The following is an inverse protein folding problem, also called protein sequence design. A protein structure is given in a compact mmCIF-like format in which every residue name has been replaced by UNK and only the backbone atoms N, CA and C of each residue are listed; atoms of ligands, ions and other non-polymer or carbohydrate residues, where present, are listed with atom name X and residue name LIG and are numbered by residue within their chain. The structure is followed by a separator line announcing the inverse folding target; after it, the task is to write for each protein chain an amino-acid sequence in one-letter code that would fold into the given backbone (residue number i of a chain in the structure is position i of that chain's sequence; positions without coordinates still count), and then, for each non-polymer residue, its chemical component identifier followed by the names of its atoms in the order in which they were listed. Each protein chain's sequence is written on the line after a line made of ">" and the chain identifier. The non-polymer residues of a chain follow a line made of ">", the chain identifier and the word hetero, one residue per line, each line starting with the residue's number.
data_IF_097916649962
#
_entry.id   IF_097916649962
#
_cell.length_a   1.000
_cell.length_b   1.000
_cell.length_c   1.000
_cell.angle_alpha   90.00
_cell.angle_beta   90.00
_cell.angle_gamma   90.00
#
_symmetry.space_group_name_H-M   'P 1'
#
loop_
_entity.id
_entity.type
_entity.pdbx_description
1 polymer ?
#
# COMPACT_ATOMS: atom_id res chain seq x y z
N UNK A 1 65.15 -13.13 -7.96
CA UNK A 1 66.39 -12.63 -7.65
C UNK A 1 66.16 -11.15 -7.98
N UNK A 2 66.79 -10.40 -6.84
CA UNK A 2 66.87 -8.72 -6.93
C UNK A 2 65.63 -7.95 -6.53
N UNK A 3 65.21 -7.21 -5.11
CA UNK A 3 65.83 -6.46 -4.50
C UNK A 3 65.03 -5.30 -4.83
N UNK A 4 64.80 -4.51 -4.13
CA UNK A 4 64.90 -3.73 -2.68
C UNK A 4 63.71 -2.79 -2.08
N UNK A 5 63.87 -2.48 -0.71
CA UNK A 5 63.31 -1.01 -0.63
C UNK A 5 62.02 -0.66 -0.49
N UNK A 6 61.42 0.31 0.36
CA UNK A 6 61.92 0.61 1.80
C UNK A 6 60.73 1.00 2.78
N UNK A 7 60.93 0.53 4.68
CA UNK A 7 60.17 1.24 5.61
C UNK A 7 59.13 2.22 5.47
N UNK A 8 58.34 2.46 6.52
CA UNK A 8 58.79 2.75 8.00
C UNK A 8 57.44 2.84 8.68
N UNK A 9 57.59 2.35 9.98
CA UNK A 9 56.67 2.09 11.36
C UNK A 9 56.53 2.96 12.00
N UNK A 10 55.08 3.58 12.81
CA UNK A 10 54.94 3.91 14.16
C UNK A 10 54.19 3.84 14.44
N UNK A 11 54.46 2.97 15.81
CA UNK A 11 53.34 2.49 16.50
C UNK A 11 53.74 3.64 17.78
N UNK A 12 52.67 4.56 18.73
CA UNK A 12 52.54 4.87 19.88
C UNK A 12 51.50 4.40 21.09
N UNK A 13 51.69 3.99 21.66
CA UNK A 13 51.07 3.40 23.04
C UNK A 13 51.00 4.86 24.20
N UNK A 14 50.15 5.37 24.48
CA UNK A 14 50.55 6.13 25.74
C UNK A 14 48.96 6.11 27.13
N UNK A 15 49.26 5.70 28.51
CA UNK A 15 48.23 4.61 29.02
C UNK A 15 47.86 6.42 29.89
N UNK A 16 46.34 5.88 30.82
CA UNK A 16 46.21 6.34 32.30
C UNK A 16 45.89 7.86 32.45
N UNK A 17 44.49 8.21 32.86
CA UNK A 17 44.57 8.32 34.43
C UNK A 17 42.92 8.33 35.22
N UNK A 18 42.73 8.23 36.11
CA UNK A 18 41.28 8.03 36.94
C UNK A 18 40.63 9.36 37.22
N UNK A 19 39.49 9.37 37.68
CA UNK A 19 39.11 10.07 38.75
C UNK A 19 37.61 9.41 39.12
N UNK A 20 37.19 9.50 40.49
CA UNK A 20 36.58 8.52 41.19
C UNK A 20 35.13 9.31 41.56
N UNK A 21 33.73 8.94 42.18
CA UNK A 21 32.95 9.81 42.83
C UNK A 21 31.77 8.15 43.05
N UNK A 22 31.77 7.83 44.13
CA UNK A 22 30.61 6.91 44.50
C UNK A 22 29.54 7.98 45.07
N UNK A 23 27.99 7.60 44.95
CA UNK A 23 26.90 7.49 45.61
C UNK A 23 25.85 6.48 45.48
N UNK A 24 25.67 5.18 45.66
CA UNK A 24 25.36 4.67 46.50
C UNK A 24 23.78 5.19 47.51
N UNK A 25 23.02 4.52 46.78
CA UNK A 25 21.57 3.53 47.48
C UNK A 25 21.18 2.03 46.77
N UNK A 26 20.89 1.45 47.92
CA UNK A 26 20.42 -0.30 47.67
C UNK A 26 18.88 -0.37 47.77
N UNK A 27 18.62 -1.54 46.58
CA UNK A 27 17.25 -1.64 46.92
C UNK A 27 17.34 -3.18 46.46
N UNK A 28 17.49 -4.08 46.92
CA UNK A 28 17.55 -5.75 46.40
C UNK A 28 15.51 -5.71 46.07
N UNK A 29 15.24 -6.70 45.17
CA UNK A 29 14.60 -7.44 45.49
C UNK A 29 14.85 -8.42 44.11
N UNK A 30 14.88 -10.05 45.06
CA UNK A 30 15.48 -11.22 44.18
C UNK A 30 14.52 -11.75 43.35
N UNK A 31 15.14 -12.63 42.70
CA UNK A 31 14.81 -13.40 41.63
C UNK A 31 14.39 -14.72 42.37
N UNK A 32 13.34 -15.21 41.98
CA UNK A 32 13.05 -16.70 42.17
C UNK A 32 12.61 -17.20 40.86
N UNK A 33 13.47 -18.35 40.31
CA UNK A 33 12.91 -18.97 39.22
C UNK A 33 12.44 -20.24 39.70
N UNK A 34 10.69 -20.54 39.58
CA UNK A 34 10.13 -22.05 39.32
C UNK A 34 10.10 -21.98 38.42
N UNK A 35 10.42 -23.44 37.75
CA UNK A 35 10.30 -24.37 36.74
C UNK A 35 8.76 -24.57 36.84
N UNK A 36 7.75 -24.62 35.76
CA UNK A 36 6.73 -25.16 35.13
C UNK A 36 7.16 -26.22 34.65
N UNK A 37 6.50 -27.51 35.07
CA UNK A 37 6.57 -28.75 34.05
C UNK A 37 5.59 -28.83 33.48
N UNK A 38 5.78 -29.21 32.22
CA UNK A 38 4.76 -29.83 30.88
C UNK A 38 4.09 -31.18 31.68
N UNK A 39 2.91 -31.18 31.53
CA UNK A 39 2.00 -32.08 31.75
C UNK A 39 1.35 -32.85 30.38
N UNK A 40 1.37 -33.16 29.79
CA UNK A 40 0.48 -33.69 28.25
C UNK A 40 -0.85 -34.46 28.86
N UNK A 41 -2.33 -33.80 28.31
CA UNK A 41 -3.30 -34.31 28.55
C UNK A 41 -3.36 -34.80 27.12
N UNK A 42 -3.76 -36.32 26.84
CA UNK A 42 -3.99 -36.84 25.87
C UNK A 42 -5.65 -36.77 25.80
N UNK A 43 -6.43 -35.93 24.58
CA UNK A 43 -7.82 -36.26 24.08
C UNK A 43 -8.98 -37.36 23.97
N UNK A 44 -8.74 -37.81 24.39
CA UNK A 44 -9.97 -38.86 24.04
C UNK A 44 -10.92 -38.63 22.53
N UNK A 45 -11.16 -39.79 21.47
CA UNK A 45 -12.16 -39.82 20.40
C UNK A 45 -13.03 -40.12 20.85
N UNK A 46 -14.50 -39.45 20.37
CA UNK A 46 -15.57 -40.08 20.91
C UNK A 46 -16.09 -40.05 19.59
N UNK A 47 -16.33 -41.31 19.23
CA UNK A 47 -17.31 -41.74 17.59
C UNK A 47 -18.48 -41.30 17.96
N UNK A 48 -19.31 -40.80 17.48
CA UNK A 48 -20.66 -40.88 17.14
C UNK A 48 -21.09 -42.23 16.28
N UNK A 49 -22.15 -43.19 16.40
CA UNK A 49 -22.63 -43.83 15.90
C UNK A 49 -24.02 -43.21 15.13
N UNK A 50 -24.57 -43.20 14.41
CA UNK A 50 -25.78 -43.19 13.34
C UNK A 50 -26.67 -44.20 13.20
N UNK A 51 -27.59 -44.34 13.86
CA UNK A 51 -28.77 -44.97 13.77
C UNK A 51 -29.83 -44.75 12.95
N UNK A 52 -29.95 -45.73 11.80
CA UNK A 52 -31.28 -45.95 11.01
C UNK A 52 -32.79 -46.10 11.23
N UNK A 53 -33.49 -45.41 11.26
CA UNK A 53 -34.55 -45.99 11.47
C UNK A 53 -36.17 -45.69 10.58
N UNK A 54 -37.02 -46.46 10.26
CA UNK A 54 -37.53 -46.69 9.07
C UNK A 54 -38.67 -46.34 9.21
N UNK A 55 -39.20 -46.21 7.64
CA UNK A 55 -40.54 -45.54 7.31
C UNK A 55 -41.77 -46.49 8.15
N UNK A 56 -42.78 -46.09 8.53
CA UNK A 56 -44.02 -46.81 8.54
C UNK A 56 -45.21 -45.69 7.65
N UNK A 57 -46.57 -46.50 6.89
CA UNK A 57 -46.68 -45.63 6.37
C UNK A 57 -48.18 -46.19 6.78
N UNK A 58 -49.37 -45.40 7.23
CA UNK A 58 -50.96 -46.15 7.13
C UNK A 58 -51.64 -45.06 6.37
N UNK A 59 -52.70 -45.38 5.72
CA UNK A 59 -53.43 -44.85 4.22
C UNK A 59 -55.05 -44.50 5.06
N UNK A 60 -55.59 -43.72 4.47
CA UNK A 60 -56.93 -43.18 4.53
C UNK A 60 -57.88 -42.18 5.72
N UNK A 61 -58.31 -41.05 5.13
CA UNK A 61 -59.45 -41.31 4.09
C UNK A 61 -60.27 -39.79 3.94
N UNK A 62 -60.48 -38.90 2.53
CA UNK A 62 -61.54 -38.07 2.40
C UNK A 62 -62.06 -37.10 2.88
N UNK A 63 -61.83 -35.49 2.41
CA UNK A 63 -62.27 -35.53 1.44
C UNK A 63 -62.52 -34.06 1.08
N UNK A 64 -63.02 -33.36 -0.18
CA UNK A 64 -63.50 -31.80 -0.68
C UNK A 64 -62.39 -30.74 -0.89
N UNK A 65 -62.01 -30.85 -2.34
CA UNK A 65 -61.38 -29.62 -3.24
C UNK A 65 -62.07 -28.22 -2.84
N UNK A 66 -61.62 -27.19 -2.29
CA UNK A 66 -61.96 -26.22 -3.33
C UNK A 66 -60.70 -25.26 -3.34
N UNK A 67 -60.07 -25.00 -4.48
CA UNK A 67 -58.96 -24.14 -4.33
C UNK A 67 -58.52 -22.66 -4.58
N UNK A 68 -58.24 -22.81 -3.21
CA UNK A 68 -57.66 -20.98 -3.30
C UNK A 68 -56.17 -20.85 -3.32
N UNK A 69 -55.78 -19.94 -4.45
CA UNK A 69 -54.70 -19.51 -5.12
C UNK A 69 -53.95 -18.70 -3.75
N UNK A 70 -52.56 -19.41 -3.49
CA UNK A 70 -51.38 -18.95 -2.47
C UNK A 70 -50.46 -18.99 -2.84
N UNK A 71 -49.60 -18.21 -3.93
CA UNK A 71 -48.26 -17.84 -4.58
C UNK A 71 -47.44 -18.19 -3.24
N UNK A 72 -46.81 -19.27 -3.12
CA UNK A 72 -45.72 -19.17 -2.50
C UNK A 72 -44.25 -18.84 -3.02
N UNK A 73 -43.31 -17.96 -3.07
CA UNK A 73 -42.49 -17.40 -3.82
C UNK A 73 -41.32 -18.11 -2.96
N UNK A 74 -40.54 -19.23 -3.60
CA UNK A 74 -39.28 -19.56 -3.15
C UNK A 74 -37.84 -18.79 -3.33
N UNK A 75 -37.76 -18.11 -2.02
CA UNK A 75 -36.16 -17.54 -2.12
C UNK A 75 -35.25 -18.04 -2.46
N UNK A 76 -34.77 -18.35 -3.14
CA UNK A 76 -33.28 -19.02 -4.32
C UNK A 76 -32.28 -18.01 -3.92
N UNK A 77 -31.10 -18.30 -2.53
CA UNK A 77 -30.13 -17.70 -2.28
C UNK A 77 -29.07 -17.88 -3.62
N UNK A 78 -28.82 -16.61 -4.62
CA UNK A 78 -27.83 -16.92 -5.58
C UNK A 78 -26.39 -16.50 -4.74
N UNK A 79 -25.34 -17.32 -5.16
CA UNK A 79 -24.27 -17.36 -4.87
C UNK A 79 -23.63 -16.08 -5.49
N UNK A 80 -23.34 -15.53 -5.20
CA UNK A 80 -22.24 -13.98 -6.01
C UNK A 80 -21.11 -14.46 -6.47
N UNK A 81 -21.04 -14.16 -8.00
CA UNK A 81 -20.53 -14.43 -8.95
C UNK A 81 -19.47 -13.06 -9.12
N UNK A 82 -18.56 -12.79 -9.05
CA UNK A 82 -17.61 -11.68 -9.65
C UNK A 82 -18.08 -11.30 -10.80
N UNK A 83 -19.26 -10.09 -10.82
CA UNK A 83 -19.24 -9.35 -11.90
C UNK A 83 -18.29 -8.17 -12.40
N UNK A 84 -17.14 -9.31 -13.49
CA UNK A 84 -16.10 -8.10 -14.22
C UNK A 84 -16.94 -7.57 -15.18
N UNK A 85 -17.64 -6.33 -14.74
CA UNK A 85 -18.14 -5.32 -15.47
C UNK A 85 -16.81 -4.48 -15.94
N UNK A 86 -16.16 -5.10 -17.55
CA UNK A 86 -15.63 -4.33 -18.00
C UNK A 86 -15.91 -2.95 -18.92
N UNK A 87 -15.74 -2.24 -17.95
CA UNK A 87 -15.83 -1.00 -18.75
C UNK A 87 -15.08 -0.75 -20.62
N UNK A 88 -15.68 -1.60 -21.43
CA UNK A 88 -15.27 -1.46 -22.60
C UNK A 88 -15.39 0.07 -23.56
N UNK A 89 -14.58 0.82 -23.20
CA UNK A 89 -15.01 2.33 -23.60
C UNK A 89 -13.79 1.89 -24.56
N UNK A 90 -14.20 1.92 -25.47
CA UNK A 90 -13.42 2.13 -27.14
C UNK A 90 -13.31 3.59 -27.26
N UNK A 91 -12.11 4.09 -26.17
CA UNK A 91 -11.27 4.77 -27.43
C UNK A 91 -10.19 4.63 -28.45
N UNK A 92 -10.52 5.17 -29.04
CA UNK A 92 -9.72 5.43 -30.19
C UNK A 92 -8.34 5.83 -29.55
N UNK A 93 -7.57 4.50 -29.56
CA UNK A 93 -5.96 4.76 -29.46
C UNK A 93 -5.35 6.04 -30.36
N UNK A 94 -5.14 7.14 -29.52
CA UNK A 94 -4.59 8.14 -30.25
C UNK A 94 -3.19 7.73 -30.69
N UNK A 95 -2.80 8.00 -31.72
CA UNK A 95 -1.53 7.62 -32.24
C UNK A 95 -0.29 8.61 -32.00
N UNK A 96 -0.09 8.50 -30.75
CA UNK A 96 1.04 9.11 -30.37
C UNK A 96 2.02 8.73 -31.53
N UNK A 97 2.64 10.36 -32.27
CA UNK A 97 3.60 10.64 -32.84
C UNK A 97 4.86 10.24 -32.25
N UNK A 98 5.62 9.26 -32.74
CA UNK A 98 7.14 8.84 -32.50
C UNK A 98 8.45 9.96 -33.71
N UNK A 99 7.92 10.44 -34.13
CA UNK A 99 8.73 11.08 -35.29
C UNK A 99 9.64 12.01 -34.47
N UNK A 100 10.92 12.21 -34.40
CA UNK A 100 11.97 12.50 -34.16
C UNK A 100 11.93 12.85 -32.79
N UNK A 101 11.77 11.38 -32.10
CA UNK A 101 12.03 10.42 -30.98
C UNK A 101 13.81 10.33 -31.14
N UNK A 102 14.56 10.72 -29.87
CA UNK A 102 15.65 9.59 -29.31
C UNK A 102 14.92 8.31 -29.28
N UNK A 103 16.02 7.62 -30.07
CA UNK A 103 14.59 5.76 -29.46
C UNK A 103 16.00 5.33 -28.89
N UNK A 104 15.43 4.66 -27.53
CA UNK A 104 16.07 3.81 -26.74
C UNK A 104 15.68 2.60 -26.48
N UNK A 105 16.70 1.51 -27.29
CA UNK A 105 16.30 0.40 -27.30
C UNK A 105 17.21 -0.90 -26.79
N UNK A 106 18.16 -0.22 -25.93
CA UNK A 106 18.32 -1.19 -24.94
C UNK A 106 19.39 0.16 -23.87
N UNK A 107 19.42 -0.86 -22.91
CA UNK A 107 19.85 0.06 -21.68
C UNK A 107 21.11 1.01 -22.00
N UNK A 108 22.39 0.99 -23.10
CA UNK A 108 23.07 1.65 -23.21
C UNK A 108 22.92 2.74 -23.84
N UNK A 109 21.47 2.98 -24.18
CA UNK A 109 20.84 4.18 -24.93
C UNK A 109 20.18 5.30 -24.61
N UNK A 110 20.45 4.95 -23.36
CA UNK A 110 19.85 5.63 -21.96
C UNK A 110 21.06 7.28 -22.29
N UNK A 111 22.25 7.09 -22.46
CA UNK A 111 22.95 8.10 -21.91
C UNK A 111 23.32 8.82 -23.41
N UNK A 112 23.20 8.22 -24.81
CA UNK A 112 22.85 8.69 -26.08
C UNK A 112 21.68 10.01 -26.14
N UNK A 113 20.65 9.50 -25.27
CA UNK A 113 19.30 10.65 -25.18
C UNK A 113 18.81 11.22 -24.29
N UNK A 114 19.96 11.13 -23.38
CA UNK A 114 19.68 12.47 -22.23
C UNK A 114 19.94 13.80 -22.29
N UNK A 115 19.84 14.46 -23.42
CA UNK A 115 19.68 15.67 -24.07
C UNK A 115 18.69 15.77 -24.69
N UNK A 116 17.61 14.57 -25.34
CA UNK A 116 16.89 15.07 -25.91
C UNK A 116 15.56 15.28 -25.05
N UNK A 117 14.61 16.21 -25.83
CA UNK A 117 13.09 16.29 -25.39
C UNK A 117 12.54 15.92 -25.68
N UNK A 118 12.08 15.20 -26.51
CA UNK A 118 11.46 13.68 -27.01
C UNK A 118 12.20 12.21 -26.90
N UNK A 119 11.62 11.58 -26.23
CA UNK A 119 12.79 10.14 -26.05
C UNK A 119 11.52 9.01 -26.19
N UNK A 120 11.05 8.09 -27.18
CA UNK A 120 11.52 6.39 -27.21
C UNK A 120 11.81 5.84 -26.70
N UNK A 121 11.58 5.30 -25.16
CA UNK A 121 11.90 3.71 -24.58
C UNK A 121 11.37 3.01 -25.45
N UNK A 122 12.02 1.82 -26.28
CA UNK A 122 11.31 1.03 -26.93
C UNK A 122 12.12 -0.10 -27.00
N UNK A 123 11.10 -1.01 -26.35
CA UNK A 123 11.30 -2.61 -25.69
C UNK A 123 11.20 -3.22 -26.88
N UNK A 124 11.51 -4.84 -26.68
CA UNK A 124 11.64 -5.59 -25.65
C UNK A 124 13.08 -5.41 -25.37
N UNK A 125 13.65 -5.24 -24.36
CA UNK A 125 14.89 -4.93 -23.60
C UNK A 125 15.04 -5.51 -22.32
N UNK A 126 16.13 -5.55 -21.81
CA UNK A 126 16.46 -6.05 -20.02
C UNK A 126 17.61 -5.23 -19.24
N UNK A 127 17.20 -3.89 -18.88
CA UNK A 127 18.07 -3.20 -17.76
C UNK A 127 18.89 -4.41 -16.99
N UNK A 128 20.26 -4.12 -17.30
CA UNK A 128 21.43 -5.60 -16.35
C UNK A 128 21.26 -5.48 -15.18
N UNK A 129 21.45 -6.50 -14.62
CA UNK A 129 21.44 -7.00 -13.08
C UNK A 129 22.73 -5.16 -12.39
N UNK A 130 22.32 -4.60 -11.28
CA UNK A 130 23.09 -3.89 -10.71
C UNK A 130 22.85 -2.83 -11.11
N UNK A 131 22.23 -2.27 -12.02
CA UNK A 131 21.91 -0.86 -13.01
C UNK A 131 20.62 -0.56 -12.59
N UNK A 132 20.49 0.97 -12.68
CA UNK A 132 19.54 1.62 -12.20
C UNK A 132 19.11 2.29 -13.62
N UNK A 133 17.92 2.94 -13.92
CA UNK A 133 17.75 3.90 -15.03
C UNK A 133 17.17 5.15 -14.76
N UNK A 134 18.61 6.17 -14.36
CA UNK A 134 18.15 7.72 -14.21
C UNK A 134 18.20 8.72 -15.09
N UNK A 135 16.63 9.16 -15.21
CA UNK A 135 16.10 10.18 -16.05
C UNK A 135 15.99 11.78 -15.54
N UNK A 136 16.99 12.38 -15.50
CA UNK A 136 17.23 14.10 -15.55
C UNK A 136 17.44 14.69 -16.22
N UNK A 137 15.93 14.65 -16.67
CA UNK A 137 15.38 15.15 -18.31
C UNK A 137 15.46 16.96 -18.32
N UNK A 138 15.11 17.36 -19.44
CA UNK A 138 14.94 18.31 -19.79
C UNK A 138 14.11 19.42 -19.08
N UNK A 139 13.34 20.13 -19.21
CA UNK A 139 11.85 21.01 -19.04
C UNK A 139 11.34 20.67 -20.31
N UNK A 140 9.92 20.52 -20.29
CA UNK A 140 9.22 19.98 -21.52
C UNK A 140 9.39 18.66 -21.79
N UNK A 141 9.92 17.77 -21.67
CA UNK A 141 10.23 16.55 -22.14
C UNK A 141 9.05 15.42 -22.10
N UNK A 142 9.62 14.83 -23.41
CA UNK A 142 8.76 13.49 -23.39
C UNK A 142 9.13 12.35 -23.47
N UNK A 143 8.63 11.64 -22.74
CA UNK A 143 9.15 10.04 -22.41
C UNK A 143 8.11 9.27 -23.14
N UNK A 144 8.35 8.46 -24.23
CA UNK A 144 6.87 7.49 -24.64
C UNK A 144 7.74 5.89 -24.27
N UNK A 145 7.15 5.15 -23.79
CA UNK A 145 7.21 4.21 -23.65
C UNK A 145 6.75 2.73 -24.07
N UNK A 146 7.57 2.48 -25.31
CA UNK A 146 6.77 1.12 -26.26
C UNK A 146 6.91 0.21 -25.72
N UNK A 147 6.05 -1.49 -25.62
CA UNK A 147 6.79 -2.34 -25.28
C UNK A 147 7.26 -2.14 -23.65
N UNK A 148 7.93 -3.94 -23.43
CA UNK A 148 8.46 -4.25 -22.42
C UNK A 148 10.13 -4.23 -21.81
N UNK A 149 9.87 -3.41 -20.40
CA UNK A 149 11.71 -2.90 -20.14
C UNK A 149 11.43 -3.86 -19.23
N UNK A 150 12.44 -4.83 -18.84
CA UNK A 150 12.47 -5.94 -17.92
C UNK A 150 13.62 -5.60 -16.95
N UNK A 151 13.68 -5.59 -15.96
CA UNK A 151 14.31 -5.35 -14.97
C UNK A 151 15.32 -6.37 -14.45
N UNK A 152 16.76 -6.99 -14.32
CA UNK A 152 17.51 -8.25 -13.69
C UNK A 152 17.44 -8.10 -12.46
N UNK A 153 16.92 -9.51 -12.16
CA UNK A 153 17.66 -9.37 -10.33
C UNK A 153 18.54 -9.09 -9.89
N UNK A 154 18.70 -7.81 -9.08
CA UNK A 154 20.13 -7.58 -8.20
C UNK A 154 20.14 -8.16 -7.36
N UNK A 155 21.34 -7.92 -6.80
CA UNK A 155 21.89 -8.90 -5.44
C UNK A 155 22.65 -7.90 -4.30
N UNK A 156 23.04 -6.07 -5.26
CA UNK A 156 23.48 -4.80 -4.51
C UNK A 156 22.91 -3.99 -4.21
N UNK A 157 21.59 -3.90 -4.67
CA UNK A 157 20.73 -2.91 -5.14
C UNK A 157 19.76 -3.03 -3.66
N UNK A 158 19.44 -1.91 -2.90
CA UNK A 158 18.34 -2.15 -1.65
C UNK A 158 17.49 -1.45 -1.86
N UNK A 159 16.96 -1.20 -0.39
CA UNK A 159 15.73 -0.34 -0.20
C UNK A 159 15.81 1.33 -0.72
N UNK A 160 17.12 1.87 -1.10
CA UNK A 160 17.16 3.07 -0.70
C UNK A 160 17.44 3.54 -2.43
N UNK A 161 17.39 1.97 -3.44
CA UNK A 161 17.46 2.36 -4.49
C UNK A 161 16.11 2.05 -5.40
N UNK A 162 16.00 3.33 -6.45
CA UNK A 162 15.15 2.57 -7.32
C UNK A 162 15.38 1.94 -8.58
N UNK A 163 14.96 1.54 -9.05
CA UNK A 163 15.17 0.85 -10.69
C UNK A 163 14.90 1.85 -11.65
N UNK A 164 13.91 2.83 -11.48
CA UNK A 164 13.61 3.42 -12.37
C UNK A 164 13.53 5.11 -11.29
N UNK A 165 14.18 6.23 -11.74
CA UNK A 165 14.31 7.19 -11.38
C UNK A 165 14.17 8.41 -12.44
N UNK A 166 12.75 9.20 -12.05
CA UNK A 166 12.84 10.43 -13.20
C UNK A 166 12.54 11.98 -12.29
N UNK A 167 13.37 12.52 -13.13
CA UNK A 167 13.51 14.28 -12.63
C UNK A 167 13.49 14.95 -13.88
N UNK A 168 12.65 16.27 -13.31
CA UNK A 168 12.54 17.46 -14.64
C UNK A 168 11.66 18.35 -14.31
N UNK A 169 11.07 19.15 -15.32
CA UNK A 169 10.04 19.88 -14.69
C UNK A 169 8.81 20.05 -16.11
N UNK A 170 7.92 19.87 -15.90
CA UNK A 170 6.92 20.22 -17.01
C UNK A 170 6.98 18.43 -18.40
N UNK A 171 7.48 17.34 -17.39
CA UNK A 171 7.94 16.21 -18.03
C UNK A 171 6.07 15.19 -18.62
N UNK A 172 6.65 14.98 -19.88
CA UNK A 172 5.40 13.87 -19.61
C UNK A 172 5.77 12.70 -20.12
N UNK A 173 5.32 11.37 -19.42
CA UNK A 173 5.21 10.24 -19.54
C UNK A 173 4.40 9.28 -19.77
N UNK A 174 4.28 8.72 -20.87
CA UNK A 174 3.12 7.75 -21.50
C UNK A 174 3.51 6.79 -21.96
N UNK A 175 2.56 5.63 -21.62
CA UNK A 175 2.98 4.60 -22.70
C UNK A 175 2.40 4.77 -24.20
N UNK A 176 2.76 4.46 -24.74
CA UNK A 176 2.29 3.93 -26.41
C UNK A 176 1.09 3.46 -26.41
N UNK A 177 -0.08 3.74 -27.17
CA UNK A 177 -0.93 3.09 -26.77
C UNK A 177 -1.18 1.81 -28.07
N UNK A 178 -0.20 1.69 -28.90
CA UNK A 178 -0.35 0.85 -30.03
C UNK A 178 0.62 -0.44 -29.68
N UNK A 179 1.17 -0.04 -28.48
CA UNK A 179 1.84 -0.87 -28.07
C UNK A 179 2.76 -0.72 -26.35
N UNK A 180 1.66 -1.26 -25.61
CA UNK A 180 1.26 -1.03 -24.22
C UNK A 180 3.04 -1.18 -23.24
N UNK A 181 3.29 0.34 -22.97
CA UNK A 181 4.38 0.33 -22.06
C UNK A 181 4.49 -0.19 -21.32
N UNK A 182 5.13 -1.51 -20.91
CA UNK A 182 5.41 -2.48 -19.48
C UNK A 182 6.81 -1.95 -18.67
N UNK A 183 6.67 -1.78 -17.35
CA UNK A 183 7.79 -1.86 -16.66
C UNK A 183 7.90 -3.45 -15.64
N UNK A 184 8.95 -4.41 -16.26
CA UNK A 184 8.67 -5.48 -15.39
C UNK A 184 9.90 -5.72 -14.71
N UNK A 185 9.25 -5.41 -13.28
CA UNK A 185 10.27 -5.91 -11.74
C UNK A 185 11.07 -6.80 -11.79
N UNK A 186 10.60 -8.21 -12.19
CA UNK A 186 10.91 -9.48 -11.60
C UNK A 186 10.64 -9.72 -10.13
N UNK A 187 9.63 -8.68 -9.59
CA UNK A 187 9.75 -8.84 -7.87
C UNK A 187 9.83 -10.79 -7.70
N UNK A 188 8.66 -11.64 -7.92
CA UNK A 188 9.39 -13.16 -7.72
C UNK A 188 10.74 -13.34 -7.46
N UNK A 189 11.88 -13.03 -8.10
CA UNK A 189 13.27 -13.00 -7.56
C UNK A 189 13.75 -12.55 -6.29
N UNK A 190 12.90 -11.95 -5.73
CA UNK A 190 13.06 -11.07 -4.67
C UNK A 190 12.25 -11.64 -3.13
N UNK A 191 10.65 -12.02 -3.83
CA UNK A 191 9.55 -11.78 -2.85
C UNK A 191 10.10 -12.85 -1.66
N UNK A 192 10.35 -12.86 -0.45
CA UNK A 192 10.43 -14.02 0.64
C UNK A 192 9.73 -14.24 1.74
N UNK A 193 8.67 -13.25 1.69
CA UNK A 193 7.48 -13.27 2.65
C UNK A 193 7.86 -12.14 3.66
N UNK A 194 9.06 -11.00 3.57
CA UNK A 194 9.42 -10.16 4.64
C UNK A 194 9.73 -8.80 4.05
N UNK A 195 9.46 -8.48 2.84
CA UNK A 195 9.77 -6.85 1.88
C UNK A 195 10.40 -6.64 2.56
N UNK A 196 10.13 -5.27 3.11
CA UNK A 196 11.39 -4.24 3.72
C UNK A 196 11.49 -4.23 5.11
N UNK A 197 10.87 -5.30 5.52
CA UNK A 197 11.32 -5.60 6.86
C UNK A 197 12.41 -6.42 7.27
N UNK A 198 13.28 -7.10 5.98
CA UNK A 198 14.22 -8.16 6.47
C UNK A 198 14.33 -9.07 5.11
N UNK A 199 15.18 -9.85 5.53
CA UNK A 199 15.42 -10.97 4.67
C UNK A 199 16.34 -10.39 3.03
N UNK A 200 16.43 -10.86 2.04
CA UNK A 200 16.98 -10.33 0.80
C UNK A 200 16.44 -8.73 0.70
N UNK A 201 17.87 -8.34 -0.03
CA UNK A 201 17.77 -6.87 -0.18
C UNK A 201 16.78 -6.65 -1.20
N UNK A 202 15.86 -5.44 -1.39
CA UNK A 202 14.82 -4.93 -2.74
C UNK A 202 15.02 -3.92 -2.97
N UNK A 203 15.37 -3.47 -4.38
CA UNK A 203 14.88 -2.19 -4.77
C UNK A 203 13.57 -1.58 -4.62
N UNK A 204 13.25 -0.15 -4.72
CA UNK A 204 12.56 0.32 -4.94
C UNK A 204 12.15 0.34 -6.27
N UNK A 205 10.61 0.74 -7.16
CA UNK A 205 10.68 0.57 -8.49
C UNK A 205 10.67 1.50 -9.08
N UNK A 206 10.07 2.90 -9.08
CA UNK A 206 10.07 3.95 -9.80
C UNK A 206 10.11 5.51 -8.69
N UNK A 207 10.79 6.06 -8.51
CA UNK A 207 11.36 7.76 -7.90
C UNK A 207 10.49 8.56 -9.23
N UNK A 208 9.71 9.19 -8.80
CA UNK A 208 9.32 10.69 -9.42
C UNK A 208 9.31 11.88 -8.49
N UNK A 209 10.62 12.62 -8.88
CA UNK A 209 10.80 13.75 -8.40
C UNK A 209 11.00 15.02 -9.71
N UNK A 210 9.66 15.17 -9.92
CA UNK A 210 9.18 15.83 -10.88
C UNK A 210 8.43 17.21 -10.70
N UNK A 211 8.37 18.20 -11.56
CA UNK A 211 7.33 19.48 -10.78
C UNK A 211 6.14 19.11 -12.24
N UNK A 212 5.21 20.00 -12.36
CA UNK A 212 4.25 20.24 -13.35
C UNK A 212 4.17 19.06 -14.02
N UNK A 213 4.04 17.83 -13.97
CA UNK A 213 4.53 16.98 -14.65
C UNK A 213 3.39 15.95 -15.07
N UNK A 214 3.18 15.11 -16.24
CA UNK A 214 2.36 13.83 -16.31
C UNK A 214 2.59 12.48 -16.56
N UNK A 215 2.50 11.78 -15.54
CA UNK A 215 2.60 10.16 -16.07
C UNK A 215 0.98 9.23 -16.22
N UNK A 216 1.40 9.10 -17.50
CA UNK A 216 -0.03 8.33 -18.14
C UNK A 216 0.08 6.90 -18.35
N UNK A 217 -0.78 6.06 -18.20
CA UNK A 217 -1.09 4.68 -18.78
C UNK A 217 -0.16 3.24 -18.84
N UNK A 218 1.04 3.97 -18.01
CA UNK A 218 2.17 3.19 -17.67
C UNK A 218 1.73 1.65 -17.10
N UNK A 219 2.08 0.33 -17.33
CA UNK A 219 1.71 -0.85 -16.76
C UNK A 219 3.01 -1.18 -15.41
N UNK A 220 3.14 -1.23 -14.40
CA UNK A 220 4.04 -1.97 -13.63
C UNK A 220 3.29 -3.37 -13.15
N UNK A 221 4.54 -4.39 -13.53
CA UNK A 221 4.29 -5.50 -13.50
C UNK A 221 5.69 -5.87 -12.16
N UNK A 222 4.74 -6.92 -11.14
CA UNK A 222 5.96 -7.38 -9.85
C UNK A 222 7.25 -6.75 -9.77
N UNK A 223 6.70 -5.85 -9.23
CA UNK A 223 7.44 -5.01 -8.21
C UNK A 223 8.71 -5.35 -6.78
N UNK A 224 9.66 -5.20 -6.86
CA UNK A 224 10.53 -6.03 -6.00
C UNK A 224 9.47 -5.70 -4.32
N UNK A 225 9.46 -4.39 -4.25
CA UNK A 225 8.75 -4.15 -3.15
C UNK A 225 7.59 -2.54 -3.40
N UNK A 226 8.12 -1.72 -2.31
CA UNK A 226 7.21 -0.49 -2.62
C UNK A 226 7.48 0.12 -4.45
N UNK A 227 6.47 0.61 -4.92
CA UNK A 227 6.33 0.63 -6.70
C UNK A 227 6.54 2.40 -6.82
N UNK A 228 5.30 3.03 -6.87
CA UNK A 228 5.61 4.86 -6.47
C UNK A 228 6.51 5.60 -5.56
N UNK A 229 7.20 5.57 -5.63
CA UNK A 229 7.88 6.65 -4.35
C UNK A 229 7.72 8.15 -5.16
N UNK A 230 6.27 8.93 -4.98
CA UNK A 230 6.20 10.06 -5.13
C UNK A 230 6.57 11.42 -4.71
N UNK A 231 7.74 12.17 -5.47
CA UNK A 231 6.91 13.59 -4.71
C UNK A 231 7.11 14.72 -5.51
N UNK A 232 7.94 15.38 -5.16
CA UNK A 232 7.93 17.12 -6.36
C UNK A 232 6.60 17.80 -6.18
N UNK A 233 5.66 18.83 -7.01
CA UNK A 233 5.09 19.24 -6.89
C UNK A 233 3.77 19.10 -8.37
N UNK A 234 3.06 19.48 -8.29
CA UNK A 234 1.99 19.67 -9.47
C UNK A 234 1.83 18.30 -10.52
N UNK A 235 2.16 17.44 -10.09
CA UNK A 235 2.24 16.33 -10.84
C UNK A 235 0.99 15.18 -10.75
N UNK A 236 0.82 14.81 -12.16
CA UNK A 236 -0.37 13.96 -11.98
C UNK A 236 -0.29 12.72 -12.76
N UNK A 237 -0.51 11.49 -11.78
CA UNK A 237 -0.28 10.29 -12.67
C UNK A 237 -2.06 9.79 -12.79
N UNK A 238 -1.88 9.48 -14.04
CA UNK A 238 -3.29 8.97 -14.76
C UNK A 238 -3.30 7.36 -15.44
N UNK A 239 -4.07 6.53 -14.88
CA UNK A 239 -4.37 5.29 -15.93
C UNK A 239 -3.33 4.46 -15.71
N UNK A 240 -3.03 4.50 -13.96
CA UNK A 240 -1.43 3.41 -14.28
C UNK A 240 -2.18 2.20 -14.01
N UNK A 241 -1.60 1.00 -14.36
CA UNK A 241 -2.16 -0.23 -13.96
C UNK A 241 -0.63 -0.86 -13.15
N UNK A 242 -0.92 -1.12 -11.98
CA UNK A 242 0.33 -2.03 -11.12
C UNK A 242 -0.72 -2.87 -10.51
N UNK A 243 -0.23 -4.29 -11.42
CA UNK A 243 -0.19 -5.76 -11.02
C UNK A 243 0.91 -6.22 -10.86
N UNK A 244 0.91 -6.61 -8.99
CA UNK A 244 1.49 -7.34 -8.21
C UNK A 244 0.83 -8.98 -7.22
N UNK A 245 -0.17 -9.37 -8.49
CA UNK A 245 -1.07 -10.17 -7.87
C UNK A 245 -0.31 -11.63 -7.72
N UNK A 246 0.91 -11.49 -8.37
CA UNK A 246 1.67 -12.82 -8.46
C UNK A 246 2.43 -13.06 -7.07
N UNK A 247 2.24 -11.88 -6.36
CA UNK A 247 2.91 -11.42 -4.86
C UNK A 247 2.13 -12.14 -4.01
N UNK A 248 0.87 -12.93 -4.75
CA UNK A 248 -0.36 -13.12 -3.21
C UNK A 248 0.75 -14.13 -1.51
N UNK A 249 1.40 -14.39 -2.03
CA UNK A 249 2.06 -15.41 -1.14
C UNK A 249 3.27 -14.92 -0.57
N UNK A 250 4.14 -14.16 -1.01
CA UNK A 250 5.37 -13.86 -0.63
C UNK A 250 6.04 -12.36 -0.25
N UNK A 251 5.06 -11.74 -1.67
CA UNK A 251 5.43 -10.18 -1.81
C UNK A 251 4.54 -9.69 -0.52
N UNK A 252 5.09 -8.43 -0.35
CA UNK A 252 5.22 -8.26 0.92
C UNK A 252 5.56 -6.25 1.15
N UNK A 253 4.87 -5.34 1.75
CA UNK A 253 5.33 -4.02 1.61
C UNK A 253 5.82 -3.70 0.32
N UNK A 254 4.84 -3.96 -0.91
CA UNK A 254 4.42 -3.66 -2.84
C UNK A 254 3.45 -2.73 -2.64
N UNK A 255 3.70 -1.60 -1.65
CA UNK A 255 2.90 -0.44 -1.64
C UNK A 255 3.03 0.26 -3.70
N UNK A 256 1.80 0.54 -3.58
CA UNK A 256 0.93 1.30 -5.22
C UNK A 256 2.13 2.87 -5.28
N UNK A 257 1.30 3.52 -4.37
CA UNK A 257 1.51 5.25 -4.50
C UNK A 257 2.22 5.75 -3.00
N UNK A 258 3.17 5.55 -2.47
CA UNK A 258 3.66 6.36 -1.69
C UNK A 258 4.34 7.77 -1.99
N UNK A 259 2.96 8.73 -1.08
CA UNK A 259 3.13 10.31 -1.94
C UNK A 259 3.92 11.21 -0.87
N UNK A 260 4.75 12.07 -1.35
CA UNK A 260 5.50 13.02 0.11
C UNK A 260 5.88 14.25 -1.38
N UNK A 261 4.83 14.79 -1.56
CA UNK A 261 4.80 15.85 -2.71
C UNK A 261 3.44 17.14 -2.17
N UNK A 262 3.71 18.10 -3.12
CA UNK A 262 2.59 19.10 -2.83
C UNK A 262 1.78 18.93 -4.50
N UNK A 263 0.20 19.25 -4.61
CA UNK A 263 -0.46 19.16 -5.30
C UNK A 263 -0.12 18.03 -5.90
N UNK A 264 -0.20 17.01 -6.03
CA UNK A 264 -0.37 15.63 -6.24
C UNK A 264 -1.70 14.78 -6.63
N UNK A 265 -1.81 14.91 -8.12
CA UNK A 265 -3.28 14.18 -8.27
C UNK A 265 -2.67 12.47 -9.14
N UNK A 266 -2.91 11.52 -8.47
CA UNK A 266 -3.29 9.99 -8.91
C UNK A 266 -4.87 9.97 -9.32
N UNK A 267 -5.27 9.53 -10.16
CA UNK A 267 -6.44 8.85 -10.77
C UNK A 267 -6.60 8.04 -11.97
N UNK A 268 -7.50 7.38 -12.06
CA UNK A 268 -7.76 5.93 -12.84
C UNK A 268 -6.96 5.12 -13.02
N UNK A 269 -6.16 4.72 -11.63
CA UNK A 269 -5.50 3.53 -11.98
C UNK A 269 -5.95 2.59 -11.09
N UNK A 270 -5.57 1.26 -11.48
CA UNK A 270 -6.26 -0.14 -11.14
C UNK A 270 -4.33 -0.60 -10.13
N UNK A 271 -4.96 -1.24 -9.01
CA UNK A 271 -3.72 -1.66 -8.07
C UNK A 271 -4.14 -3.00 -7.61
N UNK A 272 -3.38 -3.66 -7.80
CA UNK A 272 -3.07 -5.07 -6.97
C UNK A 272 -1.65 -5.49 -6.36
N UNK A 273 -1.81 -5.57 -4.93
CA UNK A 273 -0.78 -5.65 -4.16
C UNK A 273 -0.83 -6.14 -2.64
N UNK A 274 -0.01 -6.17 -2.36
CA UNK A 274 0.13 -6.80 -0.85
C UNK A 274 0.39 -5.98 0.37
N UNK A 275 0.19 -4.53 0.47
CA UNK A 275 0.13 -3.38 0.98
C UNK A 275 -0.47 -2.57 0.62
N UNK A 276 -0.08 -1.10 1.40
CA UNK A 276 -1.05 0.09 0.42
C UNK A 276 -1.27 0.43 -0.55
N UNK A 277 -2.85 0.55 -1.04
CA UNK A 277 -2.85 1.17 -2.15
C UNK A 277 -2.21 2.49 -2.18
N UNK A 278 -2.42 3.45 -1.67
CA UNK A 278 -1.88 4.69 -1.66
C UNK A 278 -1.83 4.75 0.09
N UNK A 279 -0.59 5.29 0.13
CA UNK A 279 0.70 5.91 1.25
C UNK A 279 1.02 7.21 1.40
N UNK A 280 0.05 8.14 2.09
CA UNK A 280 0.33 9.48 2.37
C UNK A 280 0.88 10.02 3.63
N UNK A 281 2.30 9.94 3.29
CA UNK A 281 3.15 10.07 4.36
C UNK A 281 3.79 11.81 4.90
N UNK A 282 4.01 13.05 3.93
CA UNK A 282 4.49 14.17 4.45
C UNK A 282 3.92 14.69 2.92
N UNK A 283 2.87 15.73 2.86
CA UNK A 283 2.02 16.11 1.65
C UNK A 283 1.06 16.97 1.68
N UNK A 284 1.05 18.07 1.23
CA UNK A 284 -0.20 19.09 1.04
C UNK A 284 -0.75 19.12 -0.62
N UNK A 285 -2.38 18.95 -0.27
CA UNK A 285 -2.70 18.80 -1.75
C UNK A 285 -2.31 17.24 -2.38
N UNK A 286 -3.48 16.79 -2.02
CA UNK A 286 -3.23 15.25 -2.99
C UNK A 286 -4.50 15.26 -3.18
N UNK A 287 -4.95 14.36 -4.60
CA UNK A 287 -6.25 14.10 -5.11
C UNK A 287 -6.06 12.62 -5.26
N UNK A 288 -6.64 11.53 -4.85
CA UNK A 288 -6.93 10.37 -5.49
C UNK A 288 -8.16 9.93 -5.94
N UNK A 289 -7.93 9.77 -6.74
CA UNK A 289 -9.75 9.83 -7.81
C UNK A 289 -9.98 8.71 -8.57
N UNK A 290 -10.88 8.29 -8.19
CA UNK A 290 -11.22 7.23 -9.69
C UNK A 290 -10.30 5.89 -9.58
N UNK A 291 -9.93 5.54 -8.79
CA UNK A 291 -9.24 4.33 -8.48
C UNK A 291 -9.49 2.76 -7.95
N UNK A 292 -8.95 1.75 -8.51
CA UNK A 292 -9.26 0.44 -7.89
C UNK A 292 -8.33 -0.13 -7.49
N UNK A 293 -8.42 -0.37 -5.84
CA UNK A 293 -7.61 -0.83 -5.10
C UNK A 293 -7.46 -2.76 -4.59
N UNK A 294 -7.14 -3.57 -5.00
CA UNK A 294 -7.16 -4.65 -4.69
C UNK A 294 -6.07 -5.66 -3.62
N UNK A 295 -6.47 -6.27 -3.08
CA UNK A 295 -5.30 -7.46 -2.48
C UNK A 295 -4.82 -6.89 -1.10
N UNK A 296 -4.57 -5.32 -0.95
CA UNK A 296 -3.56 -4.82 -0.09
C UNK A 296 -4.07 -4.29 0.54
N UNK A 297 -3.69 -3.02 1.31
CA UNK A 297 -3.77 -2.68 2.95
C UNK A 297 -4.42 -1.36 3.10
N UNK A 298 -5.31 -0.78 2.05
CA UNK A 298 -6.23 -0.33 1.56
C UNK A 298 -6.15 1.47 1.38
N UNK A 299 -6.85 2.19 1.14
CA UNK A 299 -6.02 3.93 1.23
C UNK A 299 -5.49 4.13 2.43
N UNK A 300 -4.16 5.10 2.93
CA UNK A 300 -3.94 5.11 3.56
C UNK A 300 -3.01 6.91 4.33
N UNK A 301 -4.15 7.25 4.67
CA UNK A 301 -3.02 9.06 5.05
C UNK A 301 -2.02 8.12 6.62
N UNK A 302 -0.75 8.27 5.76
CA UNK A 302 0.18 7.72 7.04
C UNK A 302 0.85 6.20 6.41
N UNK A 303 1.95 5.72 7.55
CA UNK A 303 2.37 6.55 8.96
C UNK A 303 2.57 7.94 8.98
N UNK A 304 1.81 8.52 9.07
CA UNK A 304 2.72 10.17 9.53
C UNK A 304 3.69 9.95 10.91
N UNK A 305 4.81 10.67 10.50
CA UNK A 305 5.76 10.46 11.83
C UNK A 305 6.12 11.98 12.58
N UNK A 306 6.88 11.98 13.39
CA UNK A 306 7.34 12.95 14.05
C UNK A 306 7.72 14.30 12.91
N UNK A 307 7.03 15.77 12.94
CA UNK A 307 7.57 16.36 12.01
C UNK A 307 6.92 16.36 10.49
N UNK A 308 6.51 15.55 10.31
CA UNK A 308 5.75 15.52 8.96
C UNK A 308 3.86 15.79 9.19
N UNK A 309 3.43 16.20 7.86
CA UNK A 309 2.60 17.63 7.47
C UNK A 309 1.93 16.88 6.57
N UNK A 310 0.61 16.53 6.97
CA UNK A 310 -0.34 15.71 5.45
C UNK A 310 -1.28 16.84 5.45
N UNK A 311 -1.47 17.78 5.09
CA UNK A 311 -3.02 18.31 4.79
C UNK A 311 -3.52 18.41 3.38
N UNK A 312 -4.66 18.67 3.81
CA UNK A 312 -5.52 19.11 2.19
C UNK A 312 -5.72 17.89 1.35
N UNK A 313 -6.14 16.18 2.12
CA UNK A 313 -6.22 15.72 1.08
C UNK A 313 -8.02 15.17 0.23
N UNK A 314 -7.69 14.47 -0.47
CA UNK A 314 -9.09 14.54 -1.19
C UNK A 314 -8.85 13.40 -2.19
N UNK A 315 -9.88 11.92 -1.45
CA UNK A 315 -10.07 10.69 -1.64
C UNK A 315 -11.18 10.46 -2.06
N UNK A 316 -11.66 10.08 -3.52
CA UNK A 316 -13.02 10.32 -4.20
C UNK A 316 -13.41 9.18 -5.21
N UNK A 317 -14.39 8.80 -4.81
CA UNK A 317 -15.08 7.98 -5.73
C UNK A 317 -13.80 6.48 -6.23
N UNK A 318 -13.47 6.19 -4.63
CA UNK A 318 -12.57 4.70 -5.16
C UNK A 318 -13.22 3.15 -4.88
N UNK A 319 -12.67 1.96 -5.17
CA UNK A 319 -12.71 0.96 -4.83
C UNK A 319 -12.06 0.39 -4.39
N UNK A 320 -12.32 -0.42 -2.74
CA UNK A 320 -11.53 -1.28 -2.37
C UNK A 320 -12.28 -2.60 -1.87
N UNK A 321 -11.08 -3.40 -2.55
CA UNK A 321 -11.84 -4.84 -2.38
C UNK A 321 -10.33 -6.04 -2.03
N UNK A 322 -11.03 -7.14 -1.36
CA UNK A 322 -10.27 -8.08 -1.05
C UNK A 322 -9.03 -7.84 0.09
N UNK A 323 -9.02 -6.43 0.61
CA UNK A 323 -8.20 -5.63 0.99
C UNK A 323 -8.08 -5.99 2.62
N UNK A 324 -7.11 -5.92 3.48
CA UNK A 324 -7.05 -5.74 4.82
C UNK A 324 -7.71 -4.32 6.07
N UNK A 325 -7.86 -3.77 4.94
CA UNK A 325 -8.31 -2.10 5.30
C UNK A 325 -9.08 -1.16 4.31
N UNK A 326 -10.44 -0.53 4.65
CA UNK A 326 -10.69 0.32 3.50
C UNK A 326 -9.95 1.52 3.83
N UNK A 327 -10.69 2.55 3.72
CA UNK A 327 -10.09 3.91 5.23
C UNK A 327 -9.33 3.60 6.10
N UNK A 328 -7.89 4.54 5.77
CA UNK A 328 -7.07 4.10 6.62
C UNK A 328 -5.95 5.77 6.96
N UNK A 329 -6.51 6.13 8.63
CA UNK A 329 -5.37 7.07 9.08
C UNK A 329 -4.32 6.54 10.03
N UNK A 330 -3.46 6.82 9.84
CA UNK A 330 -2.59 5.92 10.88
C UNK A 330 -1.40 7.05 11.04
N UNK A 331 -0.84 6.92 12.45
CA UNK A 331 0.06 8.11 13.10
C UNK A 331 1.05 7.48 13.78
N UNK A 332 2.36 7.52 13.66
CA UNK A 332 3.70 6.78 14.48
C UNK A 332 3.37 7.28 16.08
N UNK A 333 3.43 5.74 16.52
CA UNK A 333 3.29 5.70 18.27
C UNK A 333 4.24 6.70 18.61
N UNK A 334 3.59 7.44 19.90
CA UNK A 334 4.45 8.29 20.18
C UNK A 334 5.18 9.17 19.68
N UNK A 335 4.97 9.79 18.83
CA UNK A 335 5.19 11.01 17.50
C UNK A 335 5.13 12.15 18.37
N UNK A 336 5.96 13.43 18.29
CA UNK A 336 6.01 14.26 19.43
C UNK A 336 5.67 15.97 18.64
N UNK A 337 5.28 15.86 17.14
CA UNK A 337 5.11 16.75 16.22
C UNK A 337 4.81 16.52 15.21
N UNK A 338 4.00 17.47 14.28
CA UNK A 338 3.20 17.44 13.28
C UNK A 338 2.14 17.36 12.96
N UNK A 339 1.58 16.88 11.67
CA UNK A 339 -0.21 17.36 11.86
C UNK A 339 -0.77 16.46 10.59
N UNK A 340 -1.38 16.10 10.62
CA UNK A 340 -2.86 15.41 9.38
C UNK A 340 -4.03 16.47 9.86
N UNK A 341 -4.46 16.85 8.90
CA UNK A 341 -5.47 18.13 8.60
C UNK A 341 -6.22 18.13 7.46
N UNK A 342 -7.71 18.25 7.53
CA UNK A 342 -8.65 18.55 6.15
C UNK A 342 -8.45 17.40 5.25
N UNK A 343 -8.73 16.24 5.72
CA UNK A 343 -9.04 14.57 4.91
C UNK A 343 -10.07 14.52 4.65
N UNK A 344 -10.26 14.30 3.42
CA UNK A 344 -11.45 13.59 2.83
C UNK A 344 -11.40 12.80 2.36
N UNK A 345 -12.33 11.36 2.37
CA UNK A 345 -12.49 10.14 2.05
C UNK A 345 -14.38 10.58 1.90
N UNK A 346 -14.49 10.34 0.54
CA UNK A 346 -15.45 10.43 -0.32
C UNK A 346 -15.99 9.06 -1.56
N UNK A 347 -17.19 8.77 -1.52
CA UNK A 347 -18.02 8.25 -2.28
C UNK A 347 -16.95 6.58 -2.49
N UNK A 348 -16.45 6.24 -1.25
CA UNK A 348 -15.99 4.82 -1.37
C UNK A 348 -16.63 3.77 -1.30
N UNK A 349 -16.59 2.71 -1.90
CA UNK A 349 -17.13 1.32 -1.99
C UNK A 349 -15.76 0.61 -1.44
N UNK A 350 -16.24 -0.44 -0.17
CA UNK A 350 -15.56 -1.81 0.23
C UNK A 350 -15.91 -2.55 -0.12
N UNK A 351 -15.74 -3.66 -0.55
CA UNK A 351 -15.95 -5.22 -0.72
C UNK A 351 -15.05 -6.88 -0.27
N UNK A 352 -15.10 -7.11 0.60
CA UNK A 352 -14.80 -8.09 1.56
C UNK A 352 -13.17 -8.10 1.95
N UNK A 353 -13.96 -6.33 2.54
CA UNK A 353 -12.20 -5.72 3.53
C UNK A 353 -12.35 -6.85 5.13
N UNK A 354 -10.92 -7.23 5.42
CA UNK A 354 -10.84 -8.22 6.34
C UNK A 354 -11.13 -7.76 7.82
N UNK A 355 -10.06 -6.68 7.78
CA UNK A 355 -9.74 -5.90 9.15
C UNK A 355 -10.26 -4.62 9.54
N UNK A 356 -10.41 -3.65 9.06
CA UNK A 356 -11.43 -2.31 9.02
C UNK A 356 -11.94 -1.79 7.97
N UNK A 357 -13.32 -1.97 8.40
CA UNK A 357 -13.69 -0.72 6.83
C UNK A 357 -12.94 0.44 7.26
N UNK A 358 -13.14 1.61 8.28
CA UNK A 358 -12.71 2.49 8.51
C UNK A 358 -11.46 2.50 9.96
N UNK A 359 -10.50 2.42 9.75
CA UNK A 359 -9.62 2.83 10.86
C UNK A 359 -8.41 3.78 11.23
N UNK A 360 -9.15 4.68 12.05
CA UNK A 360 -8.14 5.69 12.50
C UNK A 360 -7.60 5.56 13.98
N UNK A 361 -5.93 5.38 13.87
CA UNK A 361 -4.94 5.12 14.92
C UNK A 361 -3.25 5.65 15.08
N UNK A 362 -3.64 6.34 16.45
CA UNK A 362 -2.25 6.83 16.71
C UNK A 362 -1.15 6.08 17.41
N UNK A 363 -1.35 4.89 17.24
CA UNK A 363 -0.91 3.72 17.74
C UNK A 363 0.25 2.96 17.23
N UNK A 364 0.60 3.47 16.03
CA UNK A 364 1.39 2.52 14.98
C UNK A 364 2.91 2.82 14.84
N UNK A 365 3.52 1.27 14.83
CA UNK A 365 4.80 0.82 14.56
C UNK A 365 4.92 0.10 13.16
N UNK A 366 5.98 0.12 12.33
CA UNK A 366 5.98 -0.58 11.37
C UNK A 366 6.02 -1.92 11.50
N UNK A 367 5.91 -2.26 12.79
CA UNK A 367 5.92 -3.86 13.24
C UNK A 367 4.25 -4.02 13.52
N UNK A 368 3.67 -3.17 13.58
CA UNK A 368 2.09 -3.25 13.76
C UNK A 368 1.67 -2.20 15.28
N UNK A 369 0.73 -2.17 15.47
CA UNK A 369 -0.05 -1.32 16.86
C UNK A 369 0.09 -1.81 18.07
N UNK A 370 0.50 -0.77 18.54
CA UNK A 370 0.96 -1.06 19.94
C UNK A 370 -0.67 -1.38 21.15
N UNK A 371 -1.59 -1.30 20.45
CA UNK A 371 -2.85 -0.92 21.33
C UNK A 371 -2.97 -0.07 21.93
N UNK A 372 -2.20 1.21 22.16
CA UNK A 372 -2.28 2.11 22.93
C UNK A 372 -2.03 3.19 22.04
N UNK A 373 -2.96 4.97 22.34
CA UNK A 373 -2.85 5.68 21.76
C UNK A 373 -1.86 6.10 22.19
N UNK A 374 -0.78 6.84 21.55
CA UNK A 374 0.00 8.30 22.17
C UNK A 374 0.96 9.15 21.04
N UNK A 375 1.23 10.22 21.28
CA UNK A 375 1.36 11.14 20.86
C UNK A 375 0.99 12.48 20.80
N UNK A 376 1.71 13.10 20.35
CA UNK A 376 1.64 15.03 20.14
C UNK A 376 1.46 15.54 18.57
N UNK A 377 0.80 14.50 17.71
CA UNK A 377 0.64 14.72 16.17
C UNK A 377 -1.01 14.93 16.25
N UNK A 378 -1.41 15.99 15.74
CA UNK A 378 -2.97 15.75 16.10
C UNK A 378 -3.72 15.26 14.12
N UNK A 379 -4.56 15.08 14.79
CA UNK A 379 -5.72 14.63 13.45
C UNK A 379 -6.93 15.43 13.61
N UNK A 380 -7.11 16.26 12.49
CA UNK A 380 -8.04 17.73 12.73
C UNK A 380 -8.99 17.41 11.28
N UNK A 381 -9.90 17.54 11.48
CA UNK A 381 -10.73 17.60 10.08
C UNK A 381 -10.65 16.29 9.39
N UNK A 382 -11.44 15.29 9.91
CA UNK A 382 -11.52 14.20 9.16
C UNK A 382 -12.83 14.37 8.69
N UNK A 383 -13.24 14.36 7.65
CA UNK A 383 -14.02 13.91 6.55
C UNK A 383 -14.68 12.74 5.98
N UNK A 384 -15.34 11.87 6.38
CA UNK A 384 -15.88 10.83 5.69
C UNK A 384 -17.56 10.96 5.52
N UNK A 385 -17.68 10.66 4.13
CA UNK A 385 -19.39 10.46 3.34
C UNK A 385 -18.95 9.54 2.37
N UNK A 386 -20.57 9.15 2.55
CA UNK A 386 -21.10 7.91 1.75
C UNK A 386 -19.58 7.00 1.87
N UNK A 387 -19.87 6.39 2.76
CA UNK A 387 -18.25 5.39 2.76
C UNK A 387 -19.12 3.73 3.18
N UNK A 388 -19.30 2.71 2.02
CA UNK A 388 -20.22 1.57 2.08
C UNK A 388 -19.93 0.43 1.78
N UNK A 389 -20.22 -0.60 2.42
CA UNK A 389 -19.90 -2.03 1.71
C UNK A 389 -19.88 -2.78 2.80
N UNK A 390 -18.41 -4.01 2.51
CA UNK A 390 -18.75 -5.14 3.04
C UNK A 390 -17.28 -5.02 3.97
N UNK A 391 -16.96 -5.64 5.18
CA UNK A 391 -15.95 -5.75 6.03
C UNK A 391 -16.41 -7.58 7.18
N UNK A 392 -15.16 -8.20 7.45
CA UNK A 392 -15.50 -9.12 7.92
C UNK A 392 -15.29 -8.60 10.10
N UNK A 393 -14.01 -8.30 9.78
CA UNK A 393 -14.03 -7.41 11.02
C UNK A 393 -14.49 -6.42 11.46
N UNK A 394 -14.03 -4.91 12.00
CA UNK A 394 -14.71 -3.79 12.61
C UNK A 394 -15.13 -2.69 11.27
N UNK A 395 -16.46 -1.86 11.43
CA UNK A 395 -16.87 -1.23 10.51
C UNK A 395 -15.86 0.16 10.60
N UNK A 396 -15.83 0.34 12.31
CA UNK A 396 -14.85 1.58 12.22
C UNK A 396 -14.24 1.26 13.38
N UNK A 397 -12.78 1.50 13.63
CA UNK A 397 -11.89 1.91 14.69
C UNK A 397 -11.24 2.76 14.43
N UNK A 398 -11.83 3.71 15.91
CA UNK A 398 -10.94 4.60 16.10
C UNK A 398 -10.13 4.72 17.60
N UNK A 399 -8.62 5.07 17.55
CA UNK A 399 -7.77 4.74 18.65
C UNK A 399 -6.93 6.01 18.71
N UNK A 400 -7.56 7.28 19.25
CA UNK A 400 -6.72 8.59 19.19
C UNK A 400 -6.09 8.91 21.12
N UNK A 401 -5.06 9.46 21.06
CA UNK A 401 -4.46 9.77 21.68
C UNK A 401 -5.56 11.20 22.78
N UNK A 402 -5.41 11.35 23.82
CA UNK A 402 -6.54 12.11 24.34
C UNK A 402 -6.16 13.46 24.03
N UNK A 403 -7.07 14.50 23.37
CA UNK A 403 -6.95 15.56 22.77
C UNK A 403 -6.29 15.90 21.74
N UNK A 404 -6.01 14.42 20.51
CA UNK A 404 -5.19 14.56 19.59
C UNK A 404 -6.08 14.64 18.26
N UNK A 405 -7.20 14.04 18.21
CA UNK A 405 -8.42 13.84 17.26
C UNK A 405 -9.54 14.87 17.54
N UNK A 406 -9.60 15.82 16.61
CA UNK A 406 -11.02 16.90 16.60
C UNK A 406 -11.63 16.98 15.33
N UNK A 407 -12.84 17.47 15.34
CA UNK A 407 -13.44 18.16 13.59
C UNK A 407 -13.91 16.75 12.71
N UNK A 408 -14.17 15.39 13.56
CA UNK A 408 -14.48 14.14 12.49
C UNK A 408 -15.87 14.62 12.12
N UNK A 409 -16.07 14.61 10.89
CA UNK A 409 -17.50 14.77 10.41
C UNK A 409 -17.77 13.40 9.46
N UNK A 410 -18.53 12.28 9.82
CA UNK A 410 -19.36 11.33 9.25
C UNK A 410 -20.40 11.32 8.92
N UNK A 411 -20.55 11.09 7.82
CA UNK A 411 -22.00 10.96 7.45
C UNK A 411 -22.24 9.71 6.20
N UNK A 412 -23.62 9.38 6.10
CA UNK A 412 -23.71 7.80 5.31
C UNK A 412 -22.73 6.16 5.41
N UNK A 413 -21.85 6.56 6.62
CA UNK A 413 -21.51 4.93 6.37
C UNK A 413 -22.07 4.05 6.88
N UNK A 414 -22.21 3.24 5.72
CA UNK A 414 -22.97 2.27 5.51
C UNK A 414 -21.75 0.74 5.25
N UNK A 415 -21.09 0.65 6.23
CA UNK A 415 -20.17 -0.45 6.39
C UNK A 415 -20.68 -1.80 6.86
N UNK A 416 -21.21 -3.21 6.56
CA UNK A 416 -21.92 -3.85 7.36
C UNK A 416 -20.73 -5.19 7.62
N UNK A 417 -20.73 -6.13 8.64
CA UNK A 417 -21.64 -5.55 9.70
C UNK A 417 -20.88 -4.79 10.79
N UNK A 418 -22.09 -3.83 11.13
CA UNK A 418 -21.57 -2.45 12.25
C UNK A 418 -20.91 -3.11 13.31
N UNK A 419 -19.79 -2.86 13.80
CA UNK A 419 -19.02 -3.13 14.55
C UNK A 419 -18.09 -2.37 15.18
N UNK A 420 -18.58 -1.01 15.49
CA UNK A 420 -17.79 0.20 15.55
C UNK A 420 -16.99 -0.18 17.14
N UNK A 421 -15.67 0.43 17.27
CA UNK A 421 -14.91 0.98 18.73
C UNK A 421 -14.15 2.16 18.75
N UNK A 422 -14.62 3.01 19.38
CA UNK A 422 -14.21 4.37 19.47
C UNK A 422 -13.33 4.32 21.26
N UNK A 423 -12.68 5.38 20.58
CA UNK A 423 -11.88 5.77 21.99
C UNK A 423 -11.06 7.19 21.58
N UNK A 424 -10.77 8.43 22.79
CA UNK A 424 -9.63 9.50 22.94
C UNK A 424 -10.36 10.46 21.86
N UNK A 425 -11.63 10.40 21.23
CA UNK A 425 -12.15 11.42 20.34
C UNK A 425 -13.21 11.40 21.31
N UNK A 426 -13.73 13.37 21.03
CA UNK A 426 -15.21 13.81 22.06
C UNK A 426 -15.04 15.54 20.89
N UNK A 427 -16.51 15.30 20.35
CA UNK A 427 -17.71 13.98 20.41
C UNK A 427 -17.05 13.00 19.51
N UNK A 428 -17.41 11.89 19.66
CA UNK A 428 -17.64 11.06 18.77
C UNK A 428 -18.32 11.34 17.63
N UNK A 429 -17.72 10.89 16.00
CA UNK A 429 -18.55 10.63 15.45
C UNK A 429 -19.65 9.66 14.79
N UNK A 430 -20.53 9.72 13.65
CA UNK A 430 -22.05 9.10 13.75
C UNK A 430 -21.00 7.96 13.20
N UNK A 431 -21.55 6.57 13.89
CA UNK A 431 -20.84 5.78 13.37
C UNK A 431 -20.43 4.93 14.62
N UNK A 432 -19.45 5.74 15.15
CA UNK A 432 -19.39 5.58 16.84
C UNK A 432 -20.32 5.78 17.60
#
# INVERSE_FOLDING_TARGET
>A
MRATVLLSLVVSVFAATTSTKHHGHTGHHTSSTTAVTKTKTTAAVRTTTTTTAAVQTTTNATAAVVPQTTTTTTTTVATSAAVKTALATTTIASIINTSGACVVSSYAGFASCASSTKILIQGPFTVPAENVINLSLKSGATVILSGTVTFAKSTTLTGNDHLLTVTGSGITFESDPSNQGILYGNGQLYWDGKGANGGVNKPKFVSIRTTGSTFKGIKVINSPVHCFSIGGSSNLIDGITFDNSAGASLGHNTDGFDVSGTDITVQNSWVHNQDDCLAINNANGVNFLNNICIGGHGASVGSVQSGAVVENVYIQNITIADSDNGVRVKTVYGATSGLVSNITYQDITLSNIAKFGVVVRQDYLNGGPTGKAAGQLPIKGLTLKNVHGSVTGQSVFILCATGECSEFNFSEIAVAPVKASCSGISPAPTGC
#
